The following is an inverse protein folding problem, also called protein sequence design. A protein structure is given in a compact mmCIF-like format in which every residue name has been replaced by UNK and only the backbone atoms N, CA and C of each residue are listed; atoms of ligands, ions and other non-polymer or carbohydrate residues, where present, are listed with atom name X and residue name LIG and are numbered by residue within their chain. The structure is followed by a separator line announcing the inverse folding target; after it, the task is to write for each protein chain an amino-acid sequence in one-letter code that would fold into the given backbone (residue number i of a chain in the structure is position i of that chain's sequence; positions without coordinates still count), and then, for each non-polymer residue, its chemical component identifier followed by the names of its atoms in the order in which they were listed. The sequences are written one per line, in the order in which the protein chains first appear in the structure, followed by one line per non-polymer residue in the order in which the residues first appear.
data_IF_615800317442
#
_entry.id   IF_615800317442
#
_cell.length_a   1.000
_cell.length_b   1.000
_cell.length_c   1.000
_cell.angle_alpha   90.00
_cell.angle_beta   90.00
_cell.angle_gamma   90.00
#
_symmetry.space_group_name_H-M   'P 1'
#
loop_
_entity.id
_entity.type
_entity.pdbx_description
1 polymer ?
#
# COMPACT_ATOMS: atom_id res chain seq x y z
N UNK A 1 -19.68 -15.15 20.74
CA UNK A 1 -19.48 -15.81 20.38
C UNK A 1 -17.84 -15.59 19.48
N UNK A 2 -16.51 -16.11 20.90
CA UNK A 2 -15.23 -15.80 20.36
C UNK A 2 -14.72 -16.69 19.20
N UNK A 3 -14.31 -15.79 18.24
CA UNK A 3 -14.32 -16.64 16.64
C UNK A 3 -12.78 -17.84 17.42
N UNK A 4 -12.78 -18.83 16.81
CA UNK A 4 -11.48 -19.82 17.10
C UNK A 4 -10.32 -19.46 16.46
N UNK A 5 -9.43 -20.10 17.18
CA UNK A 5 -8.29 -19.48 16.76
C UNK A 5 -7.45 -19.39 15.53
N UNK A 6 -8.20 -21.04 14.53
CA UNK A 6 -8.08 -21.49 13.32
C UNK A 6 -8.58 -20.44 12.12
N UNK A 7 -10.00 -19.89 12.98
CA UNK A 7 -10.52 -18.71 12.06
C UNK A 7 -9.67 -17.37 12.05
N UNK A 8 -9.23 -17.05 12.90
CA UNK A 8 -8.55 -15.60 13.58
C UNK A 8 -7.15 -15.96 12.24
N UNK A 9 -6.58 -17.07 12.38
CA UNK A 9 -5.24 -17.38 12.11
C UNK A 9 -5.65 -17.33 10.34
N UNK A 10 -6.34 -17.62 9.80
CA UNK A 10 -7.12 -18.05 8.54
C UNK A 10 -7.57 -16.64 7.74
N UNK A 11 -8.20 -15.93 8.85
CA UNK A 11 -8.37 -14.63 8.34
C UNK A 11 -7.44 -13.72 8.34
N UNK A 12 -6.36 -13.74 9.29
CA UNK A 12 -5.12 -12.60 9.08
C UNK A 12 -4.32 -13.54 8.27
N UNK A 13 -4.26 -14.50 7.72
CA UNK A 13 -3.57 -14.83 6.33
C UNK A 13 -4.20 -14.20 4.85
N UNK A 14 -5.90 -14.20 4.64
CA UNK A 14 -6.49 -13.80 3.39
C UNK A 14 -6.51 -11.92 3.86
N UNK A 15 -6.02 -11.37 4.90
CA UNK A 15 -5.89 -9.82 4.87
C UNK A 15 -4.94 -9.45 4.27
N UNK A 16 -3.86 -10.26 4.38
CA UNK A 16 -2.42 -10.28 3.51
C UNK A 16 -2.60 -10.81 2.43
N UNK A 17 -3.56 -10.95 1.87
CA UNK A 17 -3.84 -11.54 -0.06
C UNK A 17 -3.91 -10.49 -0.52
N UNK A 18 -3.56 -9.93 -1.90
CA UNK A 18 -3.51 -9.30 -2.84
C UNK A 18 -3.98 -9.85 -4.42
N UNK A 19 -5.01 -9.92 -4.75
CA UNK A 19 -5.18 -10.06 -6.09
C UNK A 19 -4.76 -9.00 -7.08
N UNK A 20 -4.10 -9.47 -7.92
CA UNK A 20 -3.99 -8.98 -9.37
C UNK A 20 -4.08 -9.45 -10.52
N UNK A 21 -4.37 -8.67 -11.64
CA UNK A 21 -5.14 -8.79 -12.61
C UNK A 21 -4.65 -8.42 -14.08
N UNK A 22 -4.57 -8.69 -15.38
CA UNK A 22 -4.42 -8.53 -16.34
C UNK A 22 -3.41 -9.38 -17.27
N UNK A 23 -2.99 -10.20 -17.91
CA UNK A 23 -2.04 -10.99 -18.26
C UNK A 23 -0.41 -10.41 -18.20
N UNK A 24 -0.35 -9.31 -18.26
CA UNK A 24 1.03 -8.81 -18.36
C UNK A 24 1.61 -8.07 -16.86
N UNK A 25 0.83 -8.14 -16.01
CA UNK A 25 0.79 -7.89 -14.68
C UNK A 25 1.17 -9.18 -14.24
N UNK A 26 0.64 -10.05 -14.28
CA UNK A 26 0.30 -11.60 -13.75
C UNK A 26 1.47 -12.13 -13.97
N UNK A 27 1.99 -12.10 -15.45
CA UNK A 27 3.21 -12.90 -16.16
C UNK A 27 4.47 -12.03 -15.28
N UNK A 28 4.47 -10.27 -15.28
CA UNK A 28 5.80 -10.28 -14.72
C UNK A 28 5.78 -9.81 -13.22
N UNK A 29 4.89 -10.71 -12.28
CA UNK A 29 4.80 -11.13 -11.08
C UNK A 29 5.13 -12.08 -10.67
N UNK A 30 4.71 -13.10 -11.47
CA UNK A 30 5.04 -14.68 -12.00
C UNK A 30 6.60 -15.13 -11.99
N UNK A 31 7.07 -14.18 -13.23
CA UNK A 31 8.46 -14.04 -13.31
C UNK A 31 9.66 -13.52 -11.92
N UNK A 32 8.97 -12.65 -11.12
CA UNK A 32 10.04 -12.81 -9.82
C UNK A 32 9.50 -13.37 -8.76
N UNK A 33 10.57 -14.05 -8.78
CA UNK A 33 10.52 -15.66 -7.29
C UNK A 33 10.77 -14.75 -5.89
N UNK A 34 10.52 -13.62 -5.79
CA UNK A 34 11.00 -12.87 -4.60
C UNK A 34 9.83 -12.69 -4.37
N UNK A 35 8.66 -12.60 -4.54
CA UNK A 35 7.32 -12.45 -4.68
C UNK A 35 6.57 -13.66 -4.17
N UNK A 36 6.11 -13.90 -3.25
CA UNK A 36 5.17 -14.67 -2.41
C UNK A 36 3.88 -15.01 -3.15
N UNK A 37 3.67 -15.60 -4.25
CA UNK A 37 2.30 -16.13 -4.60
C UNK A 37 1.37 -17.36 -3.80
N UNK A 38 0.26 -16.79 -3.79
CA UNK A 38 -0.69 -18.12 -3.12
C UNK A 38 -1.80 -18.60 -4.22
N UNK A 39 -1.82 -18.15 -4.84
CA UNK A 39 -2.63 -18.73 -6.33
C UNK A 39 -2.96 -18.08 -7.65
N UNK A 40 -2.69 -19.06 -9.05
CA UNK A 40 -2.83 -18.31 -10.18
C UNK A 40 -4.62 -18.77 -10.58
N UNK A 41 -4.97 -18.00 -11.13
CA UNK A 41 -6.67 -18.43 -11.35
C UNK A 41 -6.38 -18.06 -12.81
N UNK A 42 -7.68 -18.90 -13.22
CA UNK A 42 -7.52 -19.17 -15.27
C UNK A 42 -9.38 -19.12 -15.58
N UNK A 43 -9.54 -17.92 -16.74
CA UNK A 43 -10.71 -18.33 -16.94
C UNK A 43 -11.07 -19.52 -18.02
N UNK A 44 -11.66 -20.35 -17.66
CA UNK A 44 -11.92 -21.39 -18.28
C UNK A 44 -12.65 -21.50 -19.94
N UNK A 45 -12.85 -20.08 -20.88
CA UNK A 45 -13.14 -19.72 -21.44
C UNK A 45 -11.92 -18.72 -21.88
N UNK A 46 -10.67 -18.80 -21.55
CA UNK A 46 -9.12 -18.66 -22.48
C UNK A 46 -9.41 -19.56 -23.58
N UNK A 47 -9.08 -18.66 -24.54
CA UNK A 47 -8.15 -18.86 -25.77
C UNK A 47 -6.63 -19.66 -25.67
N UNK A 48 -5.85 -20.88 -26.36
CA UNK A 48 -4.47 -21.03 -25.69
C UNK A 48 -4.21 -20.11 -26.39
N UNK A 49 -3.34 -19.26 -25.69
CA UNK A 49 -2.06 -17.97 -25.80
C UNK A 49 -0.55 -18.54 -25.33
N UNK A 50 0.62 -18.35 -25.83
CA UNK A 50 2.00 -18.48 -25.24
C UNK A 50 2.22 -17.96 -24.09
N UNK A 51 1.62 -16.85 -24.16
CA UNK A 51 1.80 -16.48 -22.39
C UNK A 51 0.86 -17.06 -21.62
N UNK A 52 -0.70 -17.48 -21.60
CA UNK A 52 -0.86 -18.27 -20.82
C UNK A 52 -0.32 -19.90 -20.54
N UNK A 53 0.30 -19.78 -21.48
CA UNK A 53 1.31 -21.24 -21.16
C UNK A 53 2.91 -20.92 -20.64
N UNK A 54 2.73 -19.80 -20.89
CA UNK A 54 4.04 -19.67 -20.05
C UNK A 54 3.84 -19.46 -18.36
N UNK A 55 2.70 -18.60 -18.24
CA UNK A 55 2.04 -18.60 -16.91
C UNK A 55 2.15 -19.63 -15.86
N UNK A 56 1.17 -20.86 -16.40
CA UNK A 56 0.98 -22.00 -16.20
C UNK A 56 2.38 -22.93 -16.17
N UNK A 57 3.43 -23.25 -17.13
CA UNK A 57 4.55 -23.39 -16.86
C UNK A 57 5.22 -22.97 -15.37
N UNK A 58 5.38 -21.47 -15.14
CA UNK A 58 5.69 -20.82 -14.01
C UNK A 58 5.13 -20.90 -12.98
N UNK A 59 3.96 -21.72 -12.72
CA UNK A 59 3.25 -21.71 -11.66
C UNK A 59 3.88 -23.51 -11.43
N UNK A 60 3.68 -24.02 -12.06
CA UNK A 60 3.94 -25.29 -11.93
C UNK A 60 5.68 -25.55 -11.40
N UNK A 61 6.49 -24.96 -11.96
CA UNK A 61 7.83 -24.99 -11.66
C UNK A 61 7.74 -24.55 -10.03
N UNK A 62 7.22 -23.44 -9.73
CA UNK A 62 6.67 -22.72 -8.41
C UNK A 62 6.22 -23.37 -7.34
N UNK A 63 5.03 -24.65 -7.76
CA UNK A 63 4.34 -25.13 -7.19
C UNK A 63 3.33 -24.66 -6.74
N UNK A 64 2.56 -23.59 -7.08
CA UNK A 64 1.69 -22.66 -7.27
C UNK A 64 0.13 -23.27 -7.44
N UNK A 65 -0.63 -23.44 -6.36
CA UNK A 65 -1.77 -24.16 -6.99
C UNK A 65 -2.65 -22.79 -8.18
N UNK A 66 -2.89 -23.72 -8.88
CA UNK A 66 -4.04 -23.42 -10.31
C UNK A 66 -5.13 -23.70 -10.61
N UNK A 67 -6.25 -22.66 -10.60
CA UNK A 67 -7.35 -22.87 -10.06
C UNK A 67 -8.61 -21.88 -11.44
N UNK A 68 -8.88 -23.10 -11.94
CA UNK A 68 -9.79 -22.84 -13.23
C UNK A 68 -11.53 -22.39 -12.57
N UNK A 69 -12.05 -20.94 -13.59
CA UNK A 69 -13.03 -20.43 -12.53
C UNK A 69 -14.06 -20.27 -14.43
N UNK A 70 -15.24 -20.00 -14.72
CA UNK A 70 -16.17 -19.50 -15.12
C UNK A 70 -15.50 -17.75 -15.18
N UNK A 71 -16.21 -17.23 -16.24
CA UNK A 71 -15.98 -16.20 -16.64
C UNK A 71 -16.39 -14.98 -14.98
N UNK A 72 -17.64 -15.39 -14.48
CA UNK A 72 -18.26 -14.69 -13.40
C UNK A 72 -17.80 -14.82 -11.90
N UNK A 73 -16.89 -16.10 -12.27
CA UNK A 73 -16.19 -16.92 -11.02
C UNK A 73 -14.68 -15.98 -11.00
N UNK A 74 -14.07 -15.83 -11.83
CA UNK A 74 -12.93 -14.65 -12.06
C UNK A 74 -13.09 -13.24 -11.92
N UNK A 75 -14.30 -13.10 -12.44
CA UNK A 75 -14.71 -11.47 -12.29
C UNK A 75 -15.06 -10.76 -10.57
N UNK A 76 -15.32 -12.00 -9.97
CA UNK A 76 -16.00 -11.90 -8.68
C UNK A 76 -14.22 -11.36 -8.18
N UNK A 77 -12.99 -12.40 -8.13
CA UNK A 77 -12.34 -12.89 -7.47
C UNK A 77 -11.29 -11.31 -8.16
N UNK A 78 -11.09 -11.10 -9.34
CA UNK A 78 -10.41 -9.75 -9.68
C UNK A 78 -11.53 -8.68 -9.39
N UNK A 79 -11.89 -8.69 -9.22
CA UNK A 79 -13.21 -7.58 -9.02
C UNK A 79 -12.92 -6.84 -9.89
N UNK A 80 -12.83 -7.25 -11.53
CA UNK A 80 -12.55 -6.13 -12.59
C UNK A 80 -12.40 -6.86 -13.95
N UNK A 81 -14.08 -7.33 -13.67
CA UNK A 81 -14.54 -8.20 -15.79
C UNK A 81 -14.39 -7.76 -16.46
N UNK A 82 -13.82 -6.39 -16.71
CA UNK A 82 -13.70 -5.81 -18.09
C UNK A 82 -12.21 -6.17 -18.34
N UNK A 83 -11.06 -5.93 -17.07
CA UNK A 83 -9.75 -5.56 -17.60
C UNK A 83 -8.78 -7.13 -17.23
N UNK A 84 -9.42 -7.83 -16.73
CA UNK A 84 -8.93 -9.25 -15.89
C UNK A 84 -8.25 -9.81 -17.18
N UNK A 85 -8.54 -9.80 -18.39
CA UNK A 85 -8.03 -10.60 -19.71
C UNK A 85 -8.11 -12.18 -19.31
N UNK A 86 -8.77 -12.82 -18.47
CA UNK A 86 -8.54 -13.82 -18.13
C UNK A 86 -8.23 -14.22 -16.99
N UNK A 87 -7.63 -13.92 -16.22
CA UNK A 87 -6.37 -14.27 -15.47
C UNK A 87 -6.22 -13.57 -14.10
N UNK A 88 -6.14 -13.94 -12.59
CA UNK A 88 -5.96 -13.21 -11.71
C UNK A 88 -4.75 -14.25 -11.22
N UNK A 89 -3.99 -13.46 -9.90
CA UNK A 89 -3.26 -14.04 -9.12
C UNK A 89 -2.80 -13.32 -7.94
N UNK A 90 -3.31 -14.54 -7.02
CA UNK A 90 -3.26 -13.66 -5.88
C UNK A 90 -1.68 -14.08 -5.28
N UNK A 91 -1.39 -12.86 -4.31
CA UNK A 91 0.25 -12.48 -4.10
C UNK A 91 -0.21 -12.71 -2.26
N UNK A 92 0.79 -12.64 -1.63
CA UNK A 92 0.88 -12.49 -0.31
C UNK A 92 1.76 -11.48 -0.08
N UNK A 93 1.19 -10.54 0.67
CA UNK A 93 1.87 -9.21 1.35
C UNK A 93 2.52 -9.60 2.53
N UNK A 94 3.58 -10.32 2.47
CA UNK A 94 4.64 -10.94 3.59
C UNK A 94 4.31 -9.80 5.18
N UNK A 95 5.14 -8.22 4.59
CA UNK A 95 5.27 -7.62 5.36
C UNK A 95 3.71 -6.85 5.19
N UNK A 96 2.90 -7.07 5.37
CA UNK A 96 1.69 -6.43 5.97
C UNK A 96 0.91 -6.85 7.70
N UNK A 97 1.05 -5.67 7.87
CA UNK A 97 0.83 -5.90 9.65
C UNK A 97 -0.32 -5.18 9.87
N UNK A 98 -1.17 -5.52 11.08
CA UNK A 98 -1.81 -4.78 11.69
C UNK A 98 -1.69 -3.90 12.37
N UNK A 99 -2.01 -2.73 12.81
CA UNK A 99 -1.88 -1.73 13.76
C UNK A 99 -1.32 -2.04 15.03
N UNK A 100 -1.78 -3.26 15.67
CA UNK A 100 -1.42 -4.02 16.86
C UNK A 100 -0.17 -4.64 16.88
N UNK A 101 0.19 -5.73 15.98
CA UNK A 101 1.26 -6.07 15.64
C UNK A 101 2.42 -5.34 15.13
N UNK A 102 2.22 -3.70 14.75
CA UNK A 102 3.47 -3.22 14.31
C UNK A 102 3.75 -2.37 15.49
N UNK A 103 2.66 -1.85 16.41
CA UNK A 103 2.71 -0.90 17.63
C UNK A 103 3.52 -1.57 18.18
N UNK A 104 3.22 -3.06 18.77
CA UNK A 104 3.77 -4.07 19.73
C UNK A 104 5.32 -4.48 19.51
N UNK A 105 5.29 -4.18 18.32
CA UNK A 105 7.11 -4.54 17.75
C UNK A 105 8.13 -3.68 17.89
N UNK A 106 7.57 -2.44 17.31
CA UNK A 106 8.09 -1.25 16.95
C UNK A 106 7.87 0.19 18.15
N UNK A 107 9.35 0.25 18.74
CA UNK A 107 9.13 1.28 19.89
C UNK A 107 9.76 2.68 19.78
N UNK A 108 10.01 2.77 18.05
CA UNK A 108 11.01 3.66 17.26
C UNK A 108 10.45 3.75 15.91
N UNK A 109 9.74 4.28 15.17
CA UNK A 109 9.52 4.50 14.06
C UNK A 109 9.36 5.44 13.05
N UNK A 110 9.02 5.90 11.76
CA UNK A 110 8.18 6.41 11.11
C UNK A 110 7.35 5.86 10.08
N UNK A 111 6.42 6.61 10.04
CA UNK A 111 5.13 6.09 9.16
C UNK A 111 4.53 6.96 8.14
N UNK A 112 4.52 6.68 6.95
CA UNK A 112 3.88 7.91 6.17
C UNK A 112 2.45 7.32 6.26
N UNK A 113 1.58 8.41 6.69
CA UNK A 113 -0.03 8.26 6.78
C UNK A 113 -0.48 8.73 5.46
N UNK A 114 -1.17 8.17 4.54
CA UNK A 114 -1.78 8.33 3.19
C UNK A 114 -3.42 8.87 3.76
N UNK A 115 -3.94 10.41 3.37
CA UNK A 115 -5.23 10.61 3.25
C UNK A 115 -5.69 10.71 1.93
N UNK A 116 -6.35 10.39 0.94
CA UNK A 116 -7.17 10.46 -0.04
C UNK A 116 -6.08 10.72 -1.28
N UNK A 117 -4.84 10.07 -0.91
CA UNK A 117 -4.14 9.39 -2.43
C UNK A 117 -5.11 8.36 -3.35
N UNK A 118 -5.47 9.58 -4.29
CA UNK A 118 -6.11 8.33 -5.48
C UNK A 118 -5.47 7.87 -6.09
N UNK A 119 -4.36 8.50 -7.04
CA UNK A 119 -3.56 8.09 -8.02
C UNK A 119 -2.61 6.76 -7.68
N UNK A 120 -2.89 5.69 -8.84
CA UNK A 120 -1.91 4.62 -8.33
C UNK A 120 -0.62 4.55 -8.68
N UNK A 121 -0.07 5.66 -9.13
CA UNK A 121 1.37 6.25 -9.36
C UNK A 121 2.06 6.82 -8.78
N UNK A 122 1.16 7.48 -8.07
CA UNK A 122 1.89 8.31 -7.26
C UNK A 122 1.94 7.05 -5.63
N UNK A 123 1.11 6.91 -5.55
CA UNK A 123 0.97 5.63 -4.41
C UNK A 123 2.14 4.18 -5.00
N UNK A 124 2.54 3.83 -5.81
CA UNK A 124 3.47 3.43 -5.91
C UNK A 124 5.00 4.10 -5.94
N UNK A 125 5.10 5.13 -6.27
CA UNK A 125 6.29 6.01 -6.46
C UNK A 125 6.50 6.42 -4.74
N UNK A 126 5.40 6.69 -3.59
CA UNK A 126 5.31 6.48 -2.44
C UNK A 126 6.13 5.70 -1.62
N UNK A 127 5.64 4.72 -2.17
CA UNK A 127 5.84 3.11 -1.63
C UNK A 127 7.65 3.19 -1.79
N UNK A 128 7.99 3.22 -3.03
CA UNK A 128 9.09 3.30 -3.36
C UNK A 128 10.00 4.21 -3.00
N UNK A 129 9.86 5.86 -2.70
CA UNK A 129 10.66 5.93 -1.73
C UNK A 129 10.78 6.09 -0.04
N UNK A 130 9.93 5.59 0.35
CA UNK A 130 9.38 5.33 1.86
C UNK A 130 10.40 4.27 1.59
N UNK A 131 10.12 3.21 1.26
CA UNK A 131 11.24 1.67 1.34
C UNK A 131 13.01 2.24 1.22
N UNK A 132 13.26 3.03 0.26
CA UNK A 132 14.21 3.38 -0.39
C UNK A 132 15.05 4.37 1.15
N UNK A 133 14.33 4.54 1.52
CA UNK A 133 14.53 5.77 3.04
C UNK A 133 14.58 5.33 4.05
N UNK A 134 14.10 6.00 5.60
CA UNK A 134 14.09 6.28 6.40
C UNK A 134 12.73 6.05 7.21
N UNK A 135 11.47 5.51 6.47
CA UNK A 135 10.14 4.68 6.72
C UNK A 135 9.64 3.63 6.73
N UNK A 136 8.98 3.07 7.99
CA UNK A 136 9.24 2.03 8.78
C UNK A 136 7.66 1.30 8.21
N UNK A 137 7.10 2.23 7.82
CA UNK A 137 5.53 1.41 7.56
C UNK A 137 4.95 2.32 6.61
N UNK A 138 3.88 1.64 5.66
CA UNK A 138 3.12 2.96 4.93
C UNK A 138 1.53 2.47 6.19
N UNK A 139 1.23 3.77 6.42
CA UNK A 139 -0.41 3.58 6.67
C UNK A 139 -1.42 3.85 6.03
N UNK A 140 -2.19 2.95 5.31
CA UNK A 140 -2.58 2.69 4.19
C UNK A 140 -4.49 2.94 4.34
N UNK A 141 -5.35 4.02 3.73
CA UNK A 141 -6.68 3.48 4.11
C UNK A 141 -7.34 2.86 3.08
N UNK A 142 -8.37 1.62 3.63
CA UNK A 142 -8.73 0.70 2.78
C UNK A 142 -10.04 1.16 1.69
N UNK A 143 -10.18 2.66 2.18
CA UNK A 143 -11.39 3.11 1.34
C UNK A 143 -10.70 4.76 1.34
N UNK A 144 -11.32 5.22 -0.24
CA UNK A 144 -10.70 6.52 -0.42
C UNK A 144 -9.15 6.78 -1.02
N UNK A 145 -8.97 5.99 -0.84
CA UNK A 145 -7.18 5.92 -1.64
C UNK A 145 -6.80 4.71 -2.76
N UNK A 146 -6.04 5.34 -3.24
CA UNK A 146 -5.86 4.03 -4.61
C UNK A 146 -5.26 2.63 -4.12
N UNK A 147 -6.02 2.08 -4.29
CA UNK A 147 -5.91 0.29 -3.94
C UNK A 147 -4.69 -0.42 -4.80
N UNK A 148 -3.72 -1.14 -3.79
CA UNK A 148 -2.66 -1.81 -4.34
C UNK A 148 -3.22 -2.55 -5.84
N UNK A 149 -2.50 -2.25 -6.71
CA UNK A 149 -2.97 -2.74 -8.41
C UNK A 149 -1.77 -3.23 -8.96
N UNK A 150 -2.09 -3.43 -10.23
CA UNK A 150 -0.96 -3.86 -11.21
C UNK A 150 0.11 -2.31 -11.49
N UNK A 151 -0.25 -1.34 -11.26
CA UNK A 151 -0.14 0.08 -11.45
C UNK A 151 1.20 0.39 -10.29
N UNK A 152 0.11 0.08 -9.28
CA UNK A 152 1.35 0.19 -8.01
C UNK A 152 2.06 -0.65 -7.92
N UNK A 153 2.50 -2.07 -8.18
CA UNK A 153 3.27 -2.52 -8.00
C UNK A 153 4.32 -2.27 -9.12
N UNK A 154 3.99 -2.28 -9.95
CA UNK A 154 5.41 -1.53 -11.17
C UNK A 154 5.41 -0.64 -11.05
N UNK A 155 5.20 0.77 -10.60
CA UNK A 155 5.47 2.02 -10.02
C UNK A 155 6.62 2.11 -8.89
N UNK A 156 5.97 1.10 -8.25
CA UNK A 156 6.86 0.71 -7.05
C UNK A 156 8.03 -0.14 -7.51
N UNK A 157 8.55 -0.76 -8.63
CA UNK A 157 9.34 -1.34 -8.70
C UNK A 157 9.55 -2.65 -7.88
N UNK A 158 8.47 -3.44 -7.52
CA UNK A 158 8.84 -4.70 -6.37
C UNK A 158 8.92 -3.75 -5.09
N UNK A 159 9.62 -2.48 -4.95
CA UNK A 159 9.28 -2.29 -3.21
C UNK A 159 8.39 -2.47 -2.16
N UNK A 160 7.02 -2.71 -2.57
CA UNK A 160 5.97 -2.92 -2.31
C UNK A 160 6.45 -4.15 -1.17
N UNK A 161 6.79 -5.35 -1.92
CA UNK A 161 7.00 -5.99 -1.32
C UNK A 161 7.97 -6.54 0.42
N UNK A 162 8.66 -5.05 0.46
CA UNK A 162 9.91 -5.07 0.97
C UNK A 162 9.52 -3.87 2.17
N UNK A 163 8.31 -3.42 2.39
CA UNK A 163 7.95 -1.98 2.92
C UNK A 163 6.73 -2.40 4.12
N UNK A 164 6.02 -2.50 5.27
CA UNK A 164 5.27 -2.87 5.99
C UNK A 164 4.07 -1.95 5.25
N UNK A 165 2.99 -2.09 4.90
CA UNK A 165 1.66 -1.89 4.60
C UNK A 165 0.74 -2.50 5.76
N UNK A 166 0.28 -0.53 6.61
CA UNK A 166 -0.62 -0.83 7.27
C UNK A 166 -1.86 -1.25 6.85
N UNK A 167 -2.85 -1.80 6.79
CA UNK A 167 -4.18 -1.43 6.33
C UNK A 167 -4.77 -0.84 7.33
N UNK A 168 -5.99 0.33 7.12
CA UNK A 168 -7.03 1.04 7.95
C UNK A 168 -7.99 1.37 7.81
N UNK A 169 -9.56 1.08 8.14
CA UNK A 169 -10.18 1.48 7.74
C UNK A 169 -11.03 2.45 8.03
N UNK A 170 -10.22 3.29 8.98
CA UNK A 170 -10.58 4.58 9.40
C UNK A 170 -9.14 5.22 9.92
N UNK A 171 -8.46 6.44 9.50
CA UNK A 171 -7.17 7.12 9.10
C UNK A 171 -7.02 7.34 10.68
N UNK A 172 -8.21 8.60 10.88
CA UNK A 172 -8.31 9.27 11.65
C UNK A 172 -8.46 8.35 13.05
N UNK A 173 -9.28 7.59 13.73
CA UNK A 173 -9.01 6.37 14.16
C UNK A 173 -7.42 5.80 14.67
N UNK A 174 -6.86 5.63 13.75
CA UNK A 174 -5.46 5.07 13.56
C UNK A 174 -4.78 5.66 14.03
N UNK A 175 -4.82 7.46 13.43
CA UNK A 175 -3.77 8.53 14.12
C UNK A 175 -3.61 8.33 15.68
N UNK A 176 -5.25 8.85 16.06
CA UNK A 176 -5.42 8.48 17.65
C UNK A 176 -4.66 7.89 18.41
N UNK A 177 -4.80 6.24 18.23
CA UNK A 177 -4.20 4.67 18.75
C UNK A 177 -2.66 5.44 18.33
N UNK A 178 -2.47 5.59 17.28
CA UNK A 178 -0.83 6.20 17.24
C UNK A 178 -0.27 7.12 18.40
N UNK A 179 -1.18 8.23 18.45
CA UNK A 179 -1.07 9.08 19.41
C UNK A 179 -0.92 8.60 21.19
N UNK A 180 -1.97 7.93 21.08
CA UNK A 180 -2.13 7.23 22.57
C UNK A 180 -1.01 6.72 22.68
N UNK A 181 -0.16 6.34 22.28
CA UNK A 181 1.19 5.68 22.37
C UNK A 181 2.34 6.76 22.24
N UNK A 182 2.25 7.44 22.45
CA UNK A 182 3.37 8.94 22.56
C UNK A 182 3.48 9.31 21.06
N UNK A 183 2.90 8.91 19.80
CA UNK A 183 3.58 9.39 18.42
C UNK A 183 3.18 10.72 18.59
N UNK A 184 4.03 11.64 17.52
CA UNK A 184 3.84 12.40 17.17
C UNK A 184 3.50 12.69 15.54
N UNK A 185 1.94 13.52 14.76
CA UNK A 185 1.47 13.47 14.06
C UNK A 185 2.11 14.96 13.48
N UNK A 186 2.73 14.79 12.01
CA UNK A 186 2.93 15.97 11.23
C UNK A 186 2.26 16.00 10.17
N UNK A 187 1.44 16.96 10.08
CA UNK A 187 0.65 17.57 8.54
C UNK A 187 1.74 18.74 7.44
N UNK A 188 1.37 18.03 6.45
CA UNK A 188 1.97 19.08 5.85
C UNK A 188 0.79 20.28 4.75
N UNK A 189 1.21 21.67 5.29
CA UNK A 189 0.41 22.59 4.74
C UNK A 189 1.24 23.56 4.47
N UNK A 190 1.21 24.53 2.90
CA UNK A 190 1.66 25.29 2.84
C UNK A 190 1.67 26.85 3.67
N UNK A 191 0.63 26.81 4.57
CA UNK A 191 0.18 27.90 6.01
C UNK A 191 1.07 27.50 6.75
N UNK A 192 1.55 25.93 7.40
CA UNK A 192 2.73 25.92 8.31
C UNK A 192 3.41 27.01 8.20
N UNK A 193 4.14 27.07 9.61
CA UNK A 193 4.87 28.29 10.36
C UNK A 193 6.76 27.88 10.43
N UNK A 194 6.42 26.31 10.42
CA UNK A 194 7.93 25.59 10.61
C UNK A 194 7.66 24.78 9.35
N UNK A 195 9.54 25.23 9.24
CA UNK A 195 10.15 24.29 8.18
C UNK A 195 10.04 22.63 8.65
N UNK A 196 9.77 22.01 7.30
CA UNK A 196 9.87 20.77 7.60
C UNK A 196 11.77 20.00 8.27
N UNK A 197 12.80 21.12 7.55
CA UNK A 197 13.69 20.72 8.34
C UNK A 197 14.39 21.36 10.04
N UNK A 198 13.79 21.74 10.34
CA UNK A 198 13.94 22.69 11.33
C UNK A 198 12.93 22.14 12.64
N UNK A 199 12.17 20.76 12.42
CA UNK A 199 11.53 20.09 13.61
C UNK A 199 13.07 19.10 13.60
N UNK A 200 12.60 18.84 15.22
CA UNK A 200 13.42 18.14 15.75
C UNK A 200 12.17 16.96 16.28
N UNK A 201 12.08 15.80 15.25
CA UNK A 201 11.46 14.95 15.52
C UNK A 201 11.02 13.67 16.66
N UNK A 202 10.74 13.19 17.28
CA UNK A 202 10.61 12.49 17.79
C UNK A 202 10.50 10.91 17.69
N UNK A 203 11.04 10.12 18.54
CA UNK A 203 11.20 8.39 18.27
C UNK A 203 9.81 8.25 17.44
N UNK A 204 8.84 8.05 17.80
CA UNK A 204 7.60 7.86 17.06
C UNK A 204 6.95 9.18 16.11
N UNK A 205 7.11 9.26 15.36
CA UNK A 205 6.35 10.20 13.90
C UNK A 205 5.63 9.65 13.05
N UNK A 206 4.51 10.52 12.58
CA UNK A 206 3.87 9.81 11.61
C UNK A 206 4.03 11.41 10.79
N UNK A 207 3.99 11.18 9.36
CA UNK A 207 4.10 12.21 8.25
C UNK A 207 2.66 11.91 7.53
N UNK A 208 1.60 13.10 7.73
CA UNK A 208 0.82 12.70 6.93
C UNK A 208 0.32 13.07 5.65
N UNK A 209 0.36 13.05 4.64
CA UNK A 209 0.58 12.96 2.80
C UNK A 209 -0.77 13.44 2.75
N UNK A 210 -1.31 14.36 2.47
CA UNK A 210 -3.07 14.38 1.62
C UNK A 210 -3.22 14.50 0.22
N UNK A 211 -4.27 14.75 -0.07
CA UNK A 211 -4.51 14.85 -1.67
C UNK A 211 -3.83 16.07 -2.20
N UNK A 212 -3.67 15.92 -3.52
CA UNK A 212 -2.49 17.11 -4.00
C UNK A 212 -3.47 18.36 -4.07
N UNK A 213 -4.81 17.53 -4.48
CA UNK A 213 -6.55 19.42 -4.32
C UNK A 213 -6.48 19.85 -3.53
N UNK A 214 -6.71 19.11 -2.54
CA UNK A 214 -7.85 19.34 -0.85
C UNK A 214 -6.87 19.06 0.04
N UNK A 215 -5.32 18.65 -0.39
CA UNK A 215 -4.44 18.60 1.24
C UNK A 215 -5.03 17.34 2.23
N UNK A 216 -4.82 17.38 3.52
CA UNK A 216 -5.36 16.74 4.45
C UNK A 216 -6.66 16.99 4.94
N UNK A 217 -7.44 16.00 5.10
CA UNK A 217 -9.01 15.69 5.40
C UNK A 217 -8.83 17.08 7.58
N UNK A 218 -9.83 17.45 7.00
CA UNK A 218 -9.84 18.35 8.51
C UNK A 218 -9.90 17.33 9.65
N UNK A 219 -10.73 15.91 9.73
CA UNK A 219 -10.46 15.41 10.40
C UNK A 219 -9.27 15.11 11.05
N UNK A 220 -8.14 14.45 9.83
CA UNK A 220 -6.68 14.54 9.86
C UNK A 220 -5.95 15.70 10.43
N UNK A 221 -6.16 17.12 10.00
CA UNK A 221 -5.64 18.33 10.24
C UNK A 221 -5.76 18.13 11.81
N UNK A 222 -7.16 17.71 12.07
CA UNK A 222 -7.68 18.13 13.59
C UNK A 222 -6.61 17.43 14.83
N UNK A 223 -6.29 16.02 14.48
CA UNK A 223 -5.31 14.89 15.28
C UNK A 223 -3.83 15.79 14.66
N UNK A 224 -3.34 16.77 14.20
CA UNK A 224 -1.75 17.09 14.01
C UNK A 224 -1.54 17.55 15.17
N UNK A 225 -0.43 16.91 15.58
CA UNK A 225 0.81 17.38 16.69
C UNK A 225 0.99 18.72 16.05
N UNK A 226 1.76 19.13 15.15
CA UNK A 226 1.59 20.15 14.15
C UNK A 226 1.95 20.34 12.69
N UNK A 227 1.73 21.60 12.10
CA UNK A 227 1.40 21.24 10.87
C UNK A 227 3.42 21.65 10.03
N UNK A 228 3.66 21.33 8.83
CA UNK A 228 5.06 21.55 8.70
C UNK A 228 4.92 21.73 7.62
N UNK A 229 6.04 22.72 6.64
CA UNK A 229 6.02 23.23 5.35
C UNK A 229 7.39 22.63 4.42
N UNK A 230 7.27 22.62 3.53
CA UNK A 230 8.34 22.46 2.70
C UNK A 230 8.61 23.99 1.82
N UNK A 231 9.86 24.54 2.38
CA UNK A 231 9.88 25.94 1.73
C UNK A 231 10.18 25.46 -0.13
N UNK A 232 9.46 26.68 -0.53
CA UNK A 232 9.43 26.66 -1.94
C UNK A 232 9.76 28.03 -2.99
N UNK A 233 10.37 28.45 -3.75
CA UNK A 233 11.30 29.21 -4.72
C UNK A 233 10.51 29.57 -5.81
N UNK A 234 10.26 30.69 -6.30
CA UNK A 234 9.85 30.78 -7.31
C UNK A 234 8.02 31.07 -7.49
N UNK A 235 7.42 31.44 -6.09
CA UNK A 235 5.82 31.17 -6.41
C UNK A 235 5.70 29.71 -7.01
N UNK A 236 6.31 28.48 -6.54
CA UNK A 236 5.87 27.49 -6.73
C UNK A 236 4.89 26.82 -5.51
N UNK A 237 4.10 26.62 -6.29
CA UNK A 237 2.60 26.66 -4.83
C UNK A 237 2.60 24.97 -4.31
N UNK A 238 2.68 24.09 -4.77
CA UNK A 238 3.15 22.74 -4.08
C UNK A 238 4.17 21.72 -5.04
N UNK A 239 4.26 20.68 -4.62
CA UNK A 239 5.36 19.56 -5.45
C UNK A 239 4.27 18.44 -5.23
N UNK A 240 4.27 17.74 -6.69
CA UNK A 240 3.76 16.34 -6.27
C UNK A 240 4.17 15.34 -5.59
N UNK A 241 2.45 14.27 -4.31
CA UNK A 241 2.90 14.09 -3.41
C UNK A 241 3.80 12.90 -3.17
N UNK A 242 4.39 12.34 -4.22
CA UNK A 242 5.24 11.39 -4.25
C UNK A 242 6.69 11.81 -3.89
N UNK A 243 6.97 13.30 -4.40
CA UNK A 243 7.82 14.16 -4.32
C UNK A 243 7.88 14.26 -3.00
N UNK A 244 7.11 15.27 -2.79
CA UNK A 244 6.87 15.13 -1.50
C UNK A 244 7.32 14.18 0.03
N UNK A 245 6.80 12.75 -0.93
CA UNK A 245 6.94 11.66 0.24
C UNK A 245 8.21 11.75 0.13
N UNK A 246 9.10 11.72 -1.08
CA UNK A 246 10.74 11.75 -0.76
C UNK A 246 11.26 12.31 -0.42
N UNK A 247 11.19 13.67 0.12
CA UNK A 247 11.61 14.56 0.85
C UNK A 247 11.67 14.02 2.43
N UNK A 248 10.58 13.60 2.60
CA UNK A 248 10.18 12.95 4.03
C UNK A 248 11.14 12.16 4.36
N UNK A 249 10.92 11.25 3.59
CA UNK A 249 11.80 10.14 3.73
C UNK A 249 12.97 9.91 4.07
N UNK A 250 13.59 10.21 3.83
CA UNK A 250 15.27 11.00 3.40
C UNK A 250 15.44 11.93 4.69
N UNK A 251 14.66 12.29 5.37
CA UNK A 251 15.04 13.02 6.71
C UNK A 251 15.86 12.88 7.63
#
# INVERSE_FOLDING_TARGET
MQDSKEYLAKKAFFDKIITIYGRNAVLEVLEDESITVHKLHFADSNKIAEQLKKMESIAESRNIQIAYHDKKGLSRISKNAKQDQGVALDIVLEHSLSEDEFLEKHNSYRVLALDGIHNPQNLGMIIRSAAAGNIDAILLPSKNAAQISPLVIKASVGTLFRLPIIKTKNLAKSLERFKSRDAKVYTLSSHAKQSYKEVTYTKRTLFVLGNESEGVTKEVEALSSNAIFIPMNRNVESLNVAVTASLLAFL
#
